data_IF_850383963116
#
_entry.id   IF_850383963116
#
_cell.length_a   1.000
_cell.length_b   1.000
_cell.length_c   1.000
_cell.angle_alpha   90.00
_cell.angle_beta   90.00
_cell.angle_gamma   90.00
#
_symmetry.space_group_name_H-M   'P 1'
#
loop_
_entity.id
_entity.type
_entity.pdbx_description
1 polymer ?
#
# COMPACT_ATOMS: atom_id res chain seq x y z
N UNK A 1 -6.90 -24.20 40.01
CA UNK A 1 -7.16 -23.31 38.82
C UNK A 1 -7.88 -24.55 38.11
N UNK A 2 -8.86 -24.15 37.76
CA UNK A 2 -9.91 -25.04 36.76
C UNK A 2 -9.20 -24.52 34.96
N UNK A 3 -9.73 -25.78 34.41
CA UNK A 3 -8.95 -25.02 32.46
C UNK A 3 -9.52 -23.90 31.99
N UNK A 4 -11.10 -23.98 32.32
CA UNK A 4 -11.75 -22.63 32.14
C UNK A 4 -11.08 -21.18 32.68
N UNK A 5 -10.07 -21.62 34.31
CA UNK A 5 -9.51 -20.35 34.73
C UNK A 5 -8.20 -19.93 33.32
N UNK A 6 -8.00 -21.19 33.20
CA UNK A 6 -6.59 -20.99 32.06
C UNK A 6 -6.56 -20.46 30.74
N UNK A 7 -7.54 -21.11 29.97
CA UNK A 7 -8.44 -20.36 28.92
C UNK A 7 -8.67 -18.99 29.30
N UNK A 8 -9.44 -18.91 29.79
CA UNK A 8 -9.75 -17.01 30.00
C UNK A 8 -8.90 -16.09 30.25
N UNK A 9 -7.43 -17.05 31.13
CA UNK A 9 -5.97 -15.98 31.79
C UNK A 9 -5.85 -15.51 30.33
N UNK A 10 -5.42 -16.78 28.81
CA UNK A 10 -4.78 -17.26 28.37
C UNK A 10 -5.26 -15.98 26.85
N UNK A 11 -6.43 -16.09 26.98
CA UNK A 11 -7.58 -14.89 26.23
C UNK A 11 -6.88 -13.69 26.54
N UNK A 12 -7.05 -13.03 27.79
CA UNK A 12 -6.91 -12.15 28.44
C UNK A 12 -5.30 -11.58 27.96
N UNK A 13 -4.29 -12.38 28.20
CA UNK A 13 -3.01 -12.46 27.65
C UNK A 13 -2.39 -12.13 26.19
N UNK A 14 -3.46 -12.84 25.57
CA UNK A 14 -3.57 -12.55 23.94
C UNK A 14 -3.95 -11.00 23.33
N UNK A 15 -5.24 -11.02 24.01
CA UNK A 15 -5.92 -9.70 23.84
C UNK A 15 -5.03 -8.21 24.44
N UNK A 16 -4.21 -8.36 25.34
CA UNK A 16 -2.83 -7.25 26.24
C UNK A 16 -2.09 -7.07 25.02
N UNK A 17 -1.59 -8.53 24.55
CA UNK A 17 -0.52 -8.46 23.89
C UNK A 17 -1.02 -7.99 22.15
N UNK A 18 -2.09 -7.84 22.03
CA UNK A 18 -1.96 -7.57 20.57
C UNK A 18 -2.75 -5.98 20.80
N UNK A 19 -3.32 -5.57 21.89
CA UNK A 19 -3.47 -3.77 22.28
C UNK A 19 -2.18 -3.45 22.48
N UNK A 20 -0.91 -3.96 22.88
CA UNK A 20 0.23 -3.56 23.07
C UNK A 20 1.23 -3.72 22.26
N UNK A 21 0.84 -4.45 21.24
CA UNK A 21 1.79 -4.34 19.51
C UNK A 21 1.06 -2.96 19.14
N UNK A 22 -0.26 -3.24 18.81
CA UNK A 22 -0.92 -1.87 17.86
C UNK A 22 -0.16 -0.60 18.60
N UNK A 23 -0.37 -0.27 20.13
CA UNK A 23 0.41 0.66 20.28
C UNK A 23 1.58 1.34 19.66
N UNK A 24 2.60 -0.11 19.95
CA UNK A 24 3.74 0.11 19.99
C UNK A 24 3.94 0.41 18.31
N UNK A 25 3.25 -0.24 17.25
CA UNK A 25 3.04 -0.14 15.75
C UNK A 25 2.76 1.59 15.68
N UNK A 26 1.90 2.25 16.34
CA UNK A 26 1.18 3.31 16.23
C UNK A 26 2.62 4.63 16.47
N UNK A 27 3.09 4.14 17.47
CA UNK A 27 4.54 5.33 17.99
C UNK A 27 5.38 5.13 16.96
N UNK A 28 5.52 3.74 16.59
CA UNK A 28 6.80 3.45 15.80
C UNK A 28 6.29 4.30 14.33
N UNK A 29 5.26 4.38 13.60
CA UNK A 29 4.99 5.19 12.96
C UNK A 29 4.74 6.76 12.96
N UNK A 30 4.48 7.52 14.35
CA UNK A 30 4.64 8.48 14.82
C UNK A 30 5.75 9.38 14.53
N UNK A 31 7.00 7.95 14.86
CA UNK A 31 8.73 8.57 14.98
C UNK A 31 9.22 8.25 13.36
N UNK A 32 8.79 7.62 12.61
CA UNK A 32 8.88 7.55 11.11
C UNK A 32 8.59 8.46 9.90
N UNK A 33 9.41 9.15 10.02
CA UNK A 33 9.42 10.28 9.18
C UNK A 33 9.28 10.08 8.03
N UNK A 34 7.86 10.44 6.90
CA UNK A 34 7.58 10.12 5.81
C UNK A 34 8.73 9.96 4.66
N UNK A 35 8.98 9.06 3.72
CA UNK A 35 10.08 9.02 2.54
C UNK A 35 9.51 9.29 1.64
N UNK A 36 10.47 10.41 1.09
CA UNK A 36 10.05 10.51 -0.52
C UNK A 36 10.41 9.44 -1.26
N UNK A 37 9.54 8.61 -2.36
CA UNK A 37 9.80 7.63 -3.22
C UNK A 37 11.37 8.57 -4.20
N UNK A 38 12.14 7.94 -4.38
CA UNK A 38 13.43 7.98 -5.30
C UNK A 38 12.41 8.41 -6.78
N UNK A 39 13.41 9.09 -7.68
CA UNK A 39 12.89 9.34 -9.04
C UNK A 39 12.82 8.01 -10.18
N UNK A 40 13.56 7.01 -9.88
CA UNK A 40 13.42 5.77 -10.06
C UNK A 40 12.36 5.11 -9.97
N UNK A 41 12.34 4.87 -8.29
CA UNK A 41 10.78 4.24 -8.03
C UNK A 41 9.86 4.67 -8.50
N UNK A 42 9.40 6.10 -8.81
CA UNK A 42 7.96 7.01 -9.06
C UNK A 42 8.14 6.92 -11.08
N UNK A 43 9.60 6.72 -11.14
CA UNK A 43 9.42 5.94 -12.63
C UNK A 43 8.70 4.80 -13.02
N UNK A 44 9.05 3.46 -11.96
CA UNK A 44 9.02 2.27 -12.06
C UNK A 44 7.30 2.52 -11.86
N UNK A 45 6.86 2.51 -10.69
CA UNK A 45 5.28 2.75 -10.27
C UNK A 45 4.01 3.86 -11.54
N UNK A 46 5.07 4.77 -11.86
CA UNK A 46 3.83 5.08 -13.43
C UNK A 46 4.29 4.27 -14.23
N UNK A 47 5.74 3.61 -14.70
CA UNK A 47 5.62 2.55 -15.69
C UNK A 47 4.59 1.78 -16.02
N UNK A 48 3.91 0.53 -14.67
CA UNK A 48 3.06 0.15 -14.27
C UNK A 48 2.18 0.69 -14.47
N UNK A 49 1.53 2.11 -14.21
CA UNK A 49 0.21 2.31 -14.46
C UNK A 49 0.16 2.19 -16.21
N UNK A 50 0.99 2.78 -16.85
CA UNK A 50 0.70 3.20 -18.30
C UNK A 50 0.88 1.77 -19.31
N UNK A 51 0.94 1.15 -18.54
CA UNK A 51 1.94 -0.49 -19.52
C UNK A 51 0.62 -1.25 -19.22
N UNK A 52 -0.24 -0.68 -18.30
CA UNK A 52 -1.19 -2.29 -17.68
C UNK A 52 -2.07 -1.82 -17.22
N UNK A 53 -2.57 -0.61 -17.36
CA UNK A 53 -4.12 -0.27 -17.11
C UNK A 53 -4.40 0.88 -17.72
N UNK A 54 -5.78 0.84 -18.17
CA UNK A 54 -6.81 1.13 -19.08
C UNK A 54 -7.24 2.34 -19.09
N UNK A 55 -6.76 3.31 -20.18
CA UNK A 55 -7.01 4.78 -19.88
C UNK A 55 -6.49 5.37 -18.84
N UNK A 56 -4.93 4.70 -18.34
CA UNK A 56 -3.68 5.40 -17.26
C UNK A 56 -4.66 5.30 -16.19
N UNK A 57 -5.67 4.90 -15.15
CA UNK A 57 -6.62 4.49 -14.55
C UNK A 57 -5.76 4.12 -13.55
N UNK A 58 -6.30 4.99 -12.30
CA UNK A 58 -5.78 4.21 -11.09
C UNK A 58 -5.56 2.85 -10.58
N UNK A 59 -4.95 2.32 -10.01
CA UNK A 59 -5.11 0.58 -10.33
C UNK A 59 -5.66 0.46 -8.76
N UNK A 60 -6.04 1.25 -7.55
CA UNK A 60 -6.98 0.88 -6.61
C UNK A 60 -8.41 0.81 -7.16
N UNK A 61 -8.85 1.99 -7.97
CA UNK A 61 -10.28 1.67 -8.27
C UNK A 61 -10.46 1.26 -9.36
N UNK A 62 -10.04 2.00 -10.44
CA UNK A 62 -9.72 1.11 -11.88
C UNK A 62 -10.63 2.33 -13.17
N UNK A 63 -11.46 3.62 -11.71
CA UNK A 63 -12.26 4.47 -12.62
C UNK A 63 -11.64 6.14 -12.83
N UNK A 64 -10.47 6.24 -12.34
CA UNK A 64 -9.89 7.46 -12.50
C UNK A 64 -8.62 7.50 -13.47
N UNK A 65 -8.28 7.83 -14.21
CA UNK A 65 -7.26 8.49 -14.93
C UNK A 65 -6.41 8.86 -14.21
N UNK A 66 -4.98 8.53 -14.04
CA UNK A 66 -4.45 9.13 -13.19
C UNK A 66 -2.65 9.57 -13.74
N UNK A 67 -2.77 9.38 -14.92
CA UNK A 67 -1.51 9.73 -16.01
C UNK A 67 -2.50 10.63 -17.06
N UNK A 68 -1.88 11.37 -17.58
CA UNK A 68 -2.30 12.02 -19.03
C UNK A 68 -1.87 11.26 -20.03
N UNK A 69 -2.19 12.05 -21.68
CA UNK A 69 -1.89 11.09 -22.69
C UNK A 69 -0.53 11.13 -23.17
N UNK A 70 0.51 11.47 -22.21
CA UNK A 70 1.78 11.15 -22.49
C UNK A 70 2.63 10.45 -21.74
N UNK A 71 1.22 9.63 -20.40
CA UNK A 71 2.15 8.81 -19.65
C UNK A 71 2.48 9.55 -18.35
N UNK A 72 2.60 10.59 -18.05
CA UNK A 72 2.82 11.49 -17.43
C UNK A 72 1.73 11.66 -16.09
N UNK A 73 2.44 11.99 -14.84
CA UNK A 73 1.56 12.04 -13.60
C UNK A 73 0.14 13.29 -13.37
N UNK A 74 -0.99 13.12 -13.52
CA UNK A 74 -1.28 14.36 -13.26
C UNK A 74 -1.35 14.35 -11.88
N UNK A 75 -2.11 16.05 -11.51
CA UNK A 75 -1.64 16.32 -10.01
C UNK A 75 -2.23 15.67 -9.18
N UNK A 76 -3.91 14.98 -9.66
CA UNK A 76 -4.38 13.51 -8.49
C UNK A 76 -3.56 12.66 -8.24
N UNK A 77 -2.54 12.49 -8.75
CA UNK A 77 -1.70 10.82 -8.42
C UNK A 77 -1.00 11.32 -7.36
N UNK A 78 -1.40 10.32 -6.74
CA UNK A 78 -0.60 9.99 -4.99
C UNK A 78 0.46 8.45 -5.02
N UNK A 79 1.61 8.76 -4.17
CA UNK A 79 2.72 7.37 -4.16
C UNK A 79 1.94 7.58 -2.82
N UNK A 80 1.54 6.14 -2.57
CA UNK A 80 0.92 5.55 -1.38
C UNK A 80 1.94 4.18 -1.04
N UNK A 81 2.45 3.98 0.13
CA UNK A 81 2.98 3.62 0.83
C UNK A 81 2.37 2.28 1.77
N UNK A 82 2.34 1.52 1.18
CA UNK A 82 1.43 0.51 1.78
C UNK A 82 1.50 -0.20 2.97
N UNK A 83 2.73 -0.41 3.16
CA UNK A 83 3.01 -1.25 4.81
C UNK A 83 3.65 -0.27 6.03
N UNK A 84 4.13 1.27 5.57
CA UNK A 84 4.58 1.95 6.60
C UNK A 84 5.28 3.54 5.41
N UNK A 85 4.74 4.67 6.29
CA UNK A 85 5.47 6.03 5.80
C UNK A 85 6.85 5.99 5.48
N UNK A 86 7.70 5.01 6.32
CA UNK A 86 8.93 5.06 6.63
C UNK A 86 9.63 4.31 4.75
N UNK A 87 8.78 3.60 4.48
CA UNK A 87 9.51 2.32 3.09
C UNK A 87 8.81 2.60 1.98
N UNK A 88 10.19 3.46 1.63
CA UNK A 88 9.91 3.74 0.07
C UNK A 88 10.37 3.09 -1.38
N UNK A 89 10.55 1.95 -1.03
CA UNK A 89 11.13 0.60 -1.99
C UNK A 89 9.89 0.56 -2.98
N UNK A 90 10.14 0.18 -4.94
CA UNK A 90 9.04 0.45 -5.32
C UNK A 90 7.74 -0.80 -4.67
N UNK A 91 8.40 -2.06 -4.56
CA UNK A 91 7.99 -3.43 -3.79
C UNK A 91 7.12 -2.63 -2.45
N UNK A 92 7.12 -1.57 -2.23
CA UNK A 92 6.45 -1.42 -1.36
C UNK A 92 5.57 -0.28 -0.73
N UNK A 93 5.10 0.31 -2.15
CA UNK A 93 4.46 1.29 -2.91
C UNK A 93 3.77 1.13 -4.01
N UNK A 94 2.73 2.50 -4.39
CA UNK A 94 1.95 2.20 -5.58
C UNK A 94 1.29 3.31 -6.10
N UNK A 95 1.28 4.22 -6.92
CA UNK A 95 0.67 5.15 -7.44
C UNK A 95 -1.10 4.78 -7.81
N UNK A 96 -1.27 5.60 -7.03
CA UNK A 96 -3.14 5.80 -6.87
C UNK A 96 -3.30 7.39 -6.86
N UNK A 97 -5.29 7.59 -7.27
CA UNK A 97 -5.89 8.89 -7.34
C UNK A 97 -5.70 9.21 -5.35
N UNK A 98 -5.67 10.30 -5.58
CA UNK A 98 -6.31 11.68 -4.59
C UNK A 98 -6.92 10.36 -3.71
N UNK A 99 -8.30 10.59 -4.13
CA UNK A 99 -9.51 9.81 -2.89
C UNK A 99 -9.13 8.33 -2.78
N UNK A 100 -8.34 7.29 -3.73
CA UNK A 100 -7.64 6.35 -3.03
C UNK A 100 -6.96 6.19 -1.95
N UNK A 101 -5.79 7.45 -1.70
CA UNK A 101 -4.94 7.55 -1.09
C UNK A 101 -5.05 7.31 0.46
N UNK A 102 -6.43 8.93 0.15
CA UNK A 102 -7.06 9.11 1.50
C UNK A 102 -7.85 7.78 2.29
N UNK A 103 -8.33 7.33 1.63
CA UNK A 103 -9.29 6.44 1.58
C UNK A 103 -8.35 4.97 2.67
N UNK A 104 -6.87 5.12 1.29
CA UNK A 104 -5.95 3.65 2.12
C UNK A 104 -5.65 4.38 3.74
N UNK A 105 -5.48 5.88 3.70
CA UNK A 105 -4.78 6.12 4.58
C UNK A 105 -5.97 5.68 6.04
N UNK A 106 -7.19 6.49 6.21
CA UNK A 106 -8.12 6.77 6.88
C UNK A 106 -9.08 5.02 7.03
N UNK A 107 -9.23 4.32 6.42
CA UNK A 107 -10.37 3.02 6.13
C UNK A 107 -9.44 2.14 5.95
N UNK A 108 -9.34 0.70 7.25
CA UNK A 108 -9.00 -0.21 7.55
C UNK A 108 -9.45 -1.11 6.77
N UNK A 109 -10.78 -1.26 6.63
CA UNK A 109 -11.48 -2.28 5.55
C UNK A 109 -11.17 -1.36 4.21
N UNK A 110 -10.89 -0.68 3.66
CA UNK A 110 -10.58 -0.32 2.23
C UNK A 110 -9.46 -0.43 2.14
N UNK A 111 -8.48 -0.45 2.65
CA UNK A 111 -7.05 -0.56 2.78
C UNK A 111 -7.75 -2.63 2.76
N UNK A 112 -7.72 -3.63 3.44
CA UNK A 112 -8.24 -4.52 3.60
C UNK A 112 -8.50 -4.96 2.21
N UNK A 113 -9.90 -4.11 1.92
CA UNK A 113 -10.41 -4.92 0.23
C UNK A 113 -9.68 -4.84 -0.98
N UNK A 114 -8.62 -3.42 -0.64
CA UNK A 114 -7.03 -3.17 -1.91
C UNK A 114 -6.18 -4.00 -1.68
N UNK A 115 -5.84 -5.34 -0.85
CA UNK A 115 -5.07 -6.03 -0.62
C UNK A 115 -4.69 -6.89 -2.11
N UNK A 116 -5.86 -7.26 -2.65
CA UNK A 116 -5.46 -7.95 -3.80
C UNK A 116 -5.26 -7.20 -4.92
N UNK A 117 -5.49 -6.28 -5.02
CA UNK A 117 -5.34 -4.77 -5.71
C UNK A 117 -3.94 -4.26 -5.99
N UNK A 118 -3.32 -4.03 -5.19
CA UNK A 118 -1.90 -4.02 -4.59
C UNK A 118 -0.55 -5.15 -5.34
N UNK A 119 -1.40 -5.95 -4.87
CA UNK A 119 -1.15 -7.54 -5.26
C UNK A 119 -0.91 -7.62 -6.71
N UNK A 120 -1.69 -7.45 -7.15
CA UNK A 120 -1.97 -7.46 -8.75
C UNK A 120 -0.65 -6.44 -9.43
N UNK A 121 -0.94 -4.98 -8.92
CA UNK A 121 0.23 -4.49 -9.53
C UNK A 121 1.22 -4.64 -8.79
N UNK A 122 1.48 -5.32 -8.36
CA UNK A 122 3.28 -5.30 -7.55
C UNK A 122 4.03 -6.38 -8.75
N UNK A 123 2.73 -7.35 -8.94
CA UNK A 123 3.07 -8.42 -10.24
C UNK A 123 3.43 -8.14 -11.71
N UNK A 124 2.47 -6.74 -11.64
CA UNK A 124 2.64 -5.75 -13.29
C UNK A 124 4.22 -5.11 -13.11
N UNK A 125 4.04 -4.71 -12.14
CA UNK A 125 5.65 -4.13 -11.84
C UNK A 125 6.70 -5.05 -11.80
N UNK A 126 6.72 -6.06 -11.57
CA UNK A 126 7.65 -7.32 -11.33
C UNK A 126 7.86 -7.56 -13.18
N UNK A 127 6.57 -8.29 -13.91
CA UNK A 127 7.10 -8.28 -15.20
C UNK A 127 7.49 -7.39 -15.93
N UNK A 128 7.96 -5.62 -15.20
CA UNK A 128 8.19 -4.93 -16.71
C UNK A 128 9.88 -5.10 -16.12
N UNK A 129 10.39 -5.83 -14.29
CA UNK A 129 11.35 -5.63 -14.17
C UNK A 129 12.63 -6.62 -14.73
N UNK A 130 11.71 -7.70 -14.93
CA UNK A 130 12.26 -9.33 -15.80
C UNK A 130 10.92 -9.56 -16.53
N UNK A 131 11.74 -8.44 -17.50
CA UNK A 131 10.98 -9.41 -19.12
C UNK A 131 11.46 -10.35 -19.48
N UNK A 132 10.70 -11.27 -19.32
CA UNK A 132 11.12 -12.91 -19.97
C UNK A 132 11.84 -13.01 -21.07
N UNK A 133 13.43 -13.05 -20.87
CA UNK A 133 13.90 -12.92 -22.01
C UNK A 133 12.97 -13.23 -23.66
N UNK A 134 13.09 -11.96 -24.71
CA UNK A 134 12.36 -12.11 -25.68
C UNK A 134 13.55 -12.45 -26.47
#
# INVERSE_FOLDING_TARGET
MSEDDVITHLKRLEEKIDIGFAQIIDRIEAIERRRNPTGETRAQLVRTVRDFYRSYNCPCCEEVAILDDRGSPLSIAQYDHWYSKSKSRPTEMWVVCQTCNLKLESDSDFKHRSQTRFASFQVRRDQLMQPLLK
#
